data_IF_966135178620
#
_entry.id   IF_966135178620
#
_cell.length_a   1.000
_cell.length_b   1.000
_cell.length_c   1.000
_cell.angle_alpha   90.00
_cell.angle_beta   90.00
_cell.angle_gamma   90.00
#
_symmetry.space_group_name_H-M   'P 1'
#
loop_
_entity.id
_entity.type
_entity.pdbx_description
1 polymer ?
#
# COMPACT_ATOMS: atom_id res chain seq x y z
N UNK A 1 7.86 -9.32 11.24
CA UNK A 1 6.35 -10.13 11.26
C UNK A 1 6.29 -10.18 9.89
N UNK A 2 5.40 -11.33 9.33
CA UNK A 2 5.82 -11.72 7.49
C UNK A 2 5.44 -10.50 6.47
N UNK A 3 4.07 -9.36 6.83
CA UNK A 3 4.12 -8.44 6.18
C UNK A 3 5.40 -7.32 5.58
N UNK A 4 6.24 -7.41 6.31
CA UNK A 4 7.92 -6.56 6.20
C UNK A 4 8.07 -5.52 6.98
N UNK A 5 7.51 -5.14 7.81
CA UNK A 5 7.31 -3.86 8.63
C UNK A 5 9.00 -3.72 9.49
N UNK A 6 9.89 -4.71 8.84
CA UNK A 6 11.46 -4.42 9.10
C UNK A 6 12.37 -3.08 9.07
N UNK A 7 11.89 -2.34 7.71
CA UNK A 7 12.32 -1.10 7.25
C UNK A 7 11.19 -0.55 6.95
N UNK A 8 10.73 0.60 7.45
CA UNK A 8 9.66 1.18 7.55
C UNK A 8 10.54 2.23 7.62
N UNK A 9 11.12 3.25 6.58
CA UNK A 9 12.35 4.22 6.45
C UNK A 9 11.56 5.72 7.38
N UNK A 10 10.95 5.93 8.51
CA UNK A 10 10.16 7.13 9.03
C UNK A 10 10.70 7.12 9.88
N UNK A 11 10.23 8.00 10.41
CA UNK A 11 10.69 8.74 12.21
C UNK A 11 10.55 7.14 13.29
N UNK A 12 10.88 7.21 14.08
CA UNK A 12 10.98 6.40 15.25
C UNK A 12 9.78 6.37 16.08
N UNK A 13 9.14 7.79 15.67
CA UNK A 13 7.60 7.99 16.38
C UNK A 13 6.48 7.65 15.58
N UNK A 14 6.96 7.60 14.35
CA UNK A 14 5.55 7.16 13.33
C UNK A 14 5.54 5.47 13.48
N UNK A 15 7.09 5.38 13.41
CA UNK A 15 7.74 3.61 13.60
C UNK A 15 6.56 3.30 14.34
N UNK A 16 6.87 3.78 15.85
CA UNK A 16 6.23 2.83 17.00
C UNK A 16 4.37 3.21 17.18
N UNK A 17 3.92 4.70 16.09
CA UNK A 17 2.47 4.50 16.54
C UNK A 17 2.15 3.25 15.33
N UNK A 18 2.33 3.41 13.66
CA UNK A 18 2.65 2.51 13.38
C UNK A 18 2.41 1.06 13.72
N UNK A 19 3.21 0.42 15.11
CA UNK A 19 3.25 -1.17 15.31
C UNK A 19 1.88 -0.70 16.35
N UNK A 20 1.99 0.10 17.10
CA UNK A 20 0.57 0.42 18.05
C UNK A 20 -0.50 0.08 17.49
N UNK A 21 -0.81 0.61 15.99
CA UNK A 21 -2.23 0.31 15.30
C UNK A 21 -2.31 -1.12 15.18
N UNK A 22 -1.24 -1.87 14.81
CA UNK A 22 -1.48 -2.71 13.90
C UNK A 22 -1.23 -3.84 15.31
N UNK A 23 -1.00 -3.77 16.33
CA UNK A 23 -0.62 -4.82 17.82
C UNK A 23 -2.22 -4.80 18.06
N UNK A 24 -3.20 -3.37 18.41
CA UNK A 24 -4.16 -3.02 18.62
C UNK A 24 -5.46 -3.79 18.54
N UNK A 25 -5.38 -3.53 16.49
CA UNK A 25 -6.14 -4.19 15.61
C UNK A 25 -6.09 -5.91 15.76
N UNK A 26 -4.60 -6.40 15.91
CA UNK A 26 -4.72 -7.96 16.01
C UNK A 26 -5.16 -8.24 17.87
N UNK A 27 -4.73 -7.53 18.92
CA UNK A 27 -5.61 -7.82 19.94
C UNK A 27 -6.94 -7.58 20.12
N UNK A 28 -7.25 -6.85 19.42
CA UNK A 28 -8.60 -6.71 19.09
C UNK A 28 -9.58 -7.44 18.63
N UNK A 29 -9.06 -8.35 17.76
CA UNK A 29 -10.01 -9.23 16.89
C UNK A 29 -9.54 -10.31 16.81
N UNK A 30 -8.17 -10.86 17.98
CA UNK A 30 -7.75 -12.29 18.21
C UNK A 30 -8.20 -12.59 19.75
N UNK A 31 -7.79 -11.16 20.58
CA UNK A 31 -8.00 -11.53 22.22
C UNK A 31 -9.36 -10.52 22.38
N UNK A 32 -9.70 -9.63 22.79
CA UNK A 32 -10.63 -8.74 23.34
C UNK A 32 -12.25 -9.11 22.55
N UNK A 33 -12.42 -9.41 21.05
CA UNK A 33 -13.45 -9.65 20.91
C UNK A 33 -13.08 -10.64 20.01
N UNK A 34 -12.65 -12.20 20.34
CA UNK A 34 -12.65 -13.22 19.21
C UNK A 34 -14.08 -13.48 17.90
N UNK A 35 -13.37 -13.92 17.00
CA UNK A 35 -14.39 -14.00 16.28
C UNK A 35 -14.00 -14.47 14.74
N UNK A 36 -14.18 -13.63 13.54
CA UNK A 36 -13.53 -13.85 12.49
C UNK A 36 -12.30 -13.35 12.33
N UNK A 37 -11.50 -14.36 11.94
CA UNK A 37 -10.13 -13.68 11.78
C UNK A 37 -10.21 -12.73 10.50
N UNK A 38 -11.28 -13.13 9.68
CA UNK A 38 -11.75 -12.04 8.44
C UNK A 38 -11.71 -10.59 8.55
N UNK A 39 -12.06 -10.42 10.39
CA UNK A 39 -11.97 -8.31 10.57
C UNK A 39 -10.49 -7.92 10.70
N UNK A 40 -9.37 -8.64 10.61
CA UNK A 40 -7.74 -8.01 10.08
C UNK A 40 -8.41 -7.41 9.01
N UNK A 41 -8.68 -7.90 7.81
CA UNK A 41 -8.98 -7.59 7.07
C UNK A 41 -9.80 -6.14 6.40
N UNK A 42 -10.95 -6.41 6.99
CA UNK A 42 -12.18 -5.65 6.91
C UNK A 42 -12.86 -5.03 8.27
N UNK A 43 -12.09 -4.73 8.75
CA UNK A 43 -12.21 -3.73 10.30
C UNK A 43 -12.44 -1.97 9.23
N UNK A 44 -13.68 -1.15 10.03
CA UNK A 44 -13.70 -0.08 9.74
C UNK A 44 -13.41 0.93 10.40
N UNK A 45 -12.45 0.51 11.46
CA UNK A 45 -12.36 1.57 12.36
C UNK A 45 -10.16 0.97 12.75
N UNK A 46 -9.87 2.03 13.03
CA UNK A 46 -8.57 2.06 13.52
C UNK A 46 -8.27 2.87 14.73
N UNK A 47 -6.92 2.01 15.42
CA UNK A 47 -6.36 2.66 16.64
C UNK A 47 -5.26 3.82 16.46
N UNK A 48 -6.34 4.84 16.54
CA UNK A 48 -4.52 5.70 16.51
C UNK A 48 -4.38 7.30 17.71
N UNK A 49 -3.41 7.51 18.32
CA UNK A 49 -2.84 8.84 18.80
C UNK A 49 -3.43 9.81 18.10
N UNK A 50 -3.32 10.71 18.67
CA UNK A 50 -3.38 12.09 18.01
C UNK A 50 -1.90 12.46 16.80
N UNK A 51 -1.17 12.01 17.07
CA UNK A 51 -0.40 11.93 15.56
C UNK A 51 -0.84 11.36 14.49
N UNK A 52 -1.10 9.85 14.54
CA UNK A 52 -1.34 9.20 13.49
C UNK A 52 -2.48 9.91 12.82
N UNK A 53 -3.36 10.06 13.93
CA UNK A 53 -5.26 10.73 13.25
C UNK A 53 -4.80 11.69 12.10
N UNK A 54 -3.81 12.89 12.76
CA UNK A 54 -3.05 14.01 12.13
C UNK A 54 -2.40 13.45 10.83
N UNK A 55 -1.55 12.38 10.67
CA UNK A 55 -1.16 11.58 9.81
C UNK A 55 -1.97 11.29 8.18
N UNK A 56 -3.01 10.63 9.18
CA UNK A 56 -4.13 9.80 7.90
C UNK A 56 -4.82 11.08 7.76
N UNK A 57 -5.11 12.08 8.48
CA UNK A 57 -6.58 12.76 7.93
C UNK A 57 -7.95 12.39 8.80
N UNK A 58 -7.32 11.84 9.89
CA UNK A 58 -8.82 11.31 10.54
C UNK A 58 -8.79 11.96 11.99
N UNK A 59 -10.17 12.07 12.43
CA UNK A 59 -10.72 12.90 13.89
C UNK A 59 -9.45 12.68 14.66
N UNK A 60 -9.39 13.13 15.60
CA UNK A 60 -8.50 12.56 16.84
C UNK A 60 -9.37 12.30 17.37
N UNK A 61 -8.89 11.31 19.04
CA UNK A 61 -9.88 10.60 19.56
C UNK A 61 -9.84 11.32 20.84
N UNK A 62 -10.98 11.68 21.79
CA UNK A 62 -10.89 12.10 22.79
C UNK A 62 -9.85 12.24 23.82
N UNK A 63 -9.48 11.25 24.11
CA UNK A 63 -8.57 10.56 25.64
C UNK A 63 -7.33 10.96 24.35
N UNK A 64 -6.81 11.32 23.43
CA UNK A 64 -5.46 11.20 22.87
C UNK A 64 -4.98 10.01 22.10
N UNK A 65 -5.58 9.04 22.52
CA UNK A 65 -5.60 7.73 21.34
C UNK A 65 -7.01 6.89 21.52
N UNK A 66 -7.41 6.23 20.76
CA UNK A 66 -8.41 5.67 20.76
C UNK A 66 -8.59 4.87 18.96
N UNK A 67 -9.74 4.12 19.42
CA UNK A 67 -10.49 3.39 17.98
C UNK A 67 -11.36 4.79 17.30
N UNK A 68 -11.04 5.14 15.67
CA UNK A 68 -11.66 5.70 15.17
C UNK A 68 -11.90 4.99 14.20
N UNK A 69 -13.17 5.84 13.22
CA UNK A 69 -13.83 5.52 11.92
C UNK A 69 -12.94 5.18 10.44
N UNK A 70 -12.86 4.71 9.92
CA UNK A 70 -12.03 5.00 8.27
C UNK A 70 -13.03 4.95 7.10
N UNK A 71 -14.70 5.39 7.47
CA UNK A 71 -15.28 6.20 6.94
C UNK A 71 -15.08 7.14 5.85
N UNK A 72 -14.79 7.26 5.13
CA UNK A 72 -14.70 8.12 3.38
C UNK A 72 -13.17 8.20 3.71
N UNK A 73 -12.13 6.82 4.06
CA UNK A 73 -10.70 7.06 3.51
C UNK A 73 -10.52 6.06 2.71
N UNK A 74 -11.41 4.89 2.28
CA UNK A 74 -10.68 4.01 1.39
C UNK A 74 -9.79 3.00 2.28
N UNK A 75 -9.55 3.13 3.43
CA UNK A 75 -8.53 1.94 4.12
C UNK A 75 -9.80 1.24 5.05
N UNK A 76 -9.14 -0.24 5.33
CA UNK A 76 -9.95 -0.99 6.03
C UNK A 76 -8.64 -1.84 6.65
N UNK A 77 -9.16 -2.35 7.60
CA UNK A 77 -8.23 -3.44 8.12
C UNK A 77 -6.70 -2.87 8.22
N UNK A 78 -6.04 -3.79 8.29
CA UNK A 78 -4.46 -4.26 8.29
C UNK A 78 -3.93 -3.82 6.94
N UNK A 79 -4.57 -3.73 5.60
CA UNK A 79 -4.19 -3.34 4.96
C UNK A 79 -4.45 -1.88 4.67
N UNK A 80 -5.38 -1.66 5.42
CA UNK A 80 -5.38 0.04 5.53
C UNK A 80 -4.26 0.51 6.49
N UNK A 81 -3.51 0.10 7.00
CA UNK A 81 -2.25 0.55 7.68
C UNK A 81 -1.82 1.20 7.51
N UNK A 82 -1.16 2.68 7.20
CA UNK A 82 0.27 3.07 6.85
C UNK A 82 1.80 2.22 6.82
N UNK A 83 1.78 0.89 8.16
CA UNK A 83 3.06 0.61 7.96
C UNK A 83 2.65 -0.74 6.54
N UNK A 84 1.89 -0.95 6.39
CA UNK A 84 1.78 -1.54 5.17
C UNK A 84 1.96 -1.14 3.94
N UNK A 85 1.30 -0.03 3.76
CA UNK A 85 1.11 1.03 2.88
C UNK A 85 2.01 1.85 2.41
N UNK A 86 3.34 2.19 3.62
CA UNK A 86 4.35 2.29 3.27
C UNK A 86 5.11 1.82 2.68
N UNK A 87 5.21 0.61 3.63
CA UNK A 87 6.35 -0.63 2.88
C UNK A 87 6.17 -0.83 1.55
N UNK A 88 7.64 -1.15 0.89
CA UNK A 88 7.25 -1.47 -0.76
C UNK A 88 7.55 0.11 -1.47
N UNK A 89 7.87 0.70 -1.15
CA UNK A 89 9.14 2.27 -1.18
C UNK A 89 9.86 1.33 -1.85
N UNK A 90 10.19 1.98 -3.40
CA UNK A 90 12.14 1.82 -3.78
C UNK A 90 12.27 2.94 -4.23
N UNK A 91 14.04 3.18 -3.96
CA UNK A 91 14.49 4.49 -3.95
C UNK A 91 13.71 5.18 -3.18
N UNK A 92 13.33 6.86 -4.03
CA UNK A 92 13.20 7.73 -3.18
C UNK A 92 11.69 7.95 -3.56
N UNK A 93 10.78 6.79 -4.03
CA UNK A 93 9.29 7.02 -4.12
C UNK A 93 8.56 5.67 -4.07
N UNK A 94 7.28 5.41 -4.45
CA UNK A 94 6.24 4.06 -4.05
C UNK A 94 6.63 3.21 -5.51
N UNK A 95 6.17 2.46 -5.62
CA UNK A 95 6.66 1.35 -6.48
C UNK A 95 5.15 0.28 -6.78
N UNK A 96 4.62 0.80 -7.48
CA UNK A 96 3.67 -0.14 -8.49
C UNK A 96 4.06 -1.78 -8.24
N UNK A 97 5.13 -1.71 -8.74
CA UNK A 97 5.49 -3.24 -8.80
C UNK A 97 5.90 -3.84 -7.71
N UNK A 98 6.02 -3.51 -6.69
CA UNK A 98 6.83 -4.04 -5.27
C UNK A 98 5.35 -4.30 -4.95
N UNK A 99 4.52 -3.16 -4.44
CA UNK A 99 3.56 -3.31 -4.19
C UNK A 99 2.18 -4.25 -4.55
N UNK A 100 2.40 -4.71 -5.97
CA UNK A 100 1.74 -5.86 -6.53
C UNK A 100 2.40 -7.49 -6.26
N UNK A 101 4.05 -7.05 -6.12
CA UNK A 101 4.74 -8.53 -5.61
C UNK A 101 4.39 -9.01 -3.86
N UNK A 102 3.99 -7.49 -3.00
CA UNK A 102 3.55 -8.21 -1.66
C UNK A 102 2.30 -8.67 -1.74
N UNK A 103 1.16 -8.21 -2.45
CA UNK A 103 -0.54 -8.58 -2.61
C UNK A 103 0.06 -9.92 -3.51
N UNK A 104 0.75 -10.67 -4.18
CA UNK A 104 0.64 -11.93 -4.54
C UNK A 104 1.48 -12.85 -3.82
N UNK A 105 2.43 -12.37 -3.34
CA UNK A 105 3.66 -13.35 -2.36
C UNK A 105 3.12 -13.49 -1.05
N UNK A 106 2.54 -11.95 -0.11
CA UNK A 106 2.16 -12.55 0.85
C UNK A 106 0.39 -12.65 1.04
N UNK A 107 -0.19 -12.22 0.28
CA UNK A 107 -1.87 -12.21 0.46
C UNK A 107 -2.43 -13.79 -0.24
N UNK A 108 -1.82 -13.80 -1.50
CA UNK A 108 -2.09 -15.19 -2.50
C UNK A 108 -1.48 -16.31 -2.52
N UNK A 109 0.03 -16.33 -1.40
CA UNK A 109 1.16 -17.25 -1.56
C UNK A 109 1.29 -17.58 -2.67
N UNK A 110 1.26 -16.64 -3.92
CA UNK A 110 2.06 -17.18 -5.32
C UNK A 110 3.10 -16.68 -5.41
N UNK A 111 4.05 -17.31 -6.23
CA UNK A 111 5.28 -17.34 -6.41
C UNK A 111 5.74 -16.12 -7.92
N UNK A 112 5.98 -15.04 -7.65
CA UNK A 112 6.42 -14.11 -8.80
C UNK A 112 7.87 -13.92 -9.27
N UNK A 113 8.00 -14.56 -10.72
CA UNK A 113 9.27 -14.84 -11.18
C UNK A 113 10.35 -13.74 -11.10
N UNK A 114 11.78 -13.92 -11.18
CA UNK A 114 12.55 -12.85 -10.92
C UNK A 114 12.76 -12.57 -11.79
N UNK A 115 13.17 -10.85 -12.07
CA UNK A 115 13.60 -10.67 -13.16
C UNK A 115 14.68 -10.90 -14.39
N UNK A 116 14.36 -11.03 -15.23
CA UNK A 116 15.11 -11.62 -16.59
C UNK A 116 16.69 -11.12 -16.11
N UNK A 117 17.97 -12.27 -15.74
CA UNK A 117 19.41 -11.70 -15.70
C UNK A 117 19.97 -10.04 -16.28
N UNK A 118 19.37 -9.79 -17.49
CA UNK A 118 19.79 -8.87 -18.55
C UNK A 118 19.53 -7.50 -17.95
N UNK A 119 18.43 -7.27 -16.79
CA UNK A 119 17.71 -6.46 -15.88
C UNK A 119 18.02 -5.95 -14.20
N UNK A 120 18.91 -5.16 -14.99
CA UNK A 120 18.93 -4.22 -13.23
C UNK A 120 17.73 -3.61 -12.45
N UNK A 121 17.56 -4.89 -11.81
CA UNK A 121 16.44 -4.08 -11.07
C UNK A 121 16.79 -3.13 -9.92
N UNK A 122 17.60 -3.31 -9.69
CA UNK A 122 18.29 -2.24 -8.51
C UNK A 122 18.68 -1.14 -8.49
N UNK A 123 19.16 -0.45 -10.02
CA UNK A 123 19.18 0.65 -10.30
C UNK A 123 18.27 1.52 -10.45
N UNK A 124 18.82 2.49 -9.80
CA UNK A 124 17.45 3.73 -9.76
C UNK A 124 17.31 4.37 -11.18
N UNK A 125 16.01 4.27 -11.21
CA UNK A 125 15.73 4.83 -12.97
C UNK A 125 16.52 6.27 -13.00
N UNK A 126 16.96 6.71 -14.42
CA UNK A 126 17.66 7.61 -14.94
C UNK A 126 16.72 8.77 -15.87
N UNK A 127 17.08 9.87 -14.88
CA UNK A 127 16.35 10.94 -16.06
C UNK A 127 15.76 11.84 -14.88
N UNK A 128 15.04 12.95 -15.30
CA UNK A 128 13.64 13.46 -14.90
C UNK A 128 12.78 12.77 -14.71
N UNK A 129 12.65 11.49 -14.46
CA UNK A 129 11.75 10.48 -13.69
C UNK A 129 10.22 11.76 -12.97
N UNK A 130 10.59 12.78 -12.64
CA UNK A 130 9.44 13.49 -11.64
C UNK A 130 9.05 14.38 -12.99
N UNK A 131 8.52 14.47 -14.33
CA UNK A 131 8.92 14.86 -15.38
C UNK A 131 7.39 14.14 -16.17
N UNK A 132 7.29 13.03 -15.76
CA UNK A 132 6.12 11.72 -16.59
C UNK A 132 5.77 11.55 -15.49
N UNK A 133 3.74 11.32 -15.81
CA UNK A 133 3.18 10.61 -14.62
C UNK A 133 3.51 9.06 -14.57
N UNK A 134 4.00 8.79 -13.27
CA UNK A 134 3.83 7.03 -13.45
C UNK A 134 3.56 6.20 -13.78
N UNK A 135 1.96 6.37 -13.98
CA UNK A 135 1.27 5.41 -14.46
C UNK A 135 1.85 4.96 -15.86
N UNK A 136 2.07 6.50 -16.88
CA UNK A 136 2.58 6.20 -18.32
C UNK A 136 4.08 5.35 -18.39
N UNK A 137 4.70 5.80 -17.30
CA UNK A 137 5.75 5.04 -17.20
C UNK A 137 5.59 3.73 -17.31
N UNK A 138 5.10 2.71 -16.20
CA UNK A 138 4.66 1.76 -15.69
C UNK A 138 4.19 0.85 -16.84
N UNK A 139 3.35 1.50 -18.03
CA UNK A 139 2.49 1.67 -19.06
C UNK A 139 3.64 0.93 -19.58
N UNK A 140 4.47 2.01 -20.49
CA UNK A 140 5.76 1.43 -21.16
C UNK A 140 6.67 0.04 -21.13
N UNK A 141 6.57 0.02 -20.01
CA UNK A 141 7.17 -1.60 -19.56
C UNK A 141 6.46 -2.48 -19.20
N UNK A 142 4.65 -1.87 -19.41
CA UNK A 142 3.75 -3.19 -19.52
C UNK A 142 3.18 -3.72 -21.07
N UNK A 143 3.73 -2.52 -21.69
CA UNK A 143 2.63 -2.63 -23.13
C UNK A 143 3.45 -2.04 -24.44
N UNK A 144 5.04 -1.88 -24.12
CA UNK A 144 5.56 -1.46 -25.25
C UNK A 144 7.23 -2.69 -25.21
N UNK A 145 7.17 -3.36 -24.03
CA UNK A 145 8.51 -4.55 -24.03
C UNK A 145 8.16 -5.93 -23.90
N UNK A 146 8.08 -6.65 -24.93
CA UNK A 146 8.07 -7.54 -24.62
C UNK A 146 8.66 -8.84 -23.59
N UNK A 147 9.57 -8.17 -22.66
CA UNK A 147 10.71 -8.95 -22.48
C UNK A 147 10.13 -8.37 -20.95
N UNK A 148 9.35 -6.91 -20.64
CA UNK A 148 9.17 -6.60 -19.15
C UNK A 148 7.97 -6.99 -19.58
N UNK A 149 6.59 -6.76 -20.56
CA UNK A 149 5.41 -7.31 -19.83
C UNK A 149 4.81 -8.77 -19.34
N UNK A 150 5.72 -8.99 -19.49
CA UNK A 150 5.33 -10.49 -18.72
C UNK A 150 5.46 -10.82 -17.31
N UNK A 151 6.19 -9.48 -16.66
CA UNK A 151 6.39 -9.92 -15.40
C UNK A 151 5.76 -8.08 -14.80
N UNK A 152 5.24 -7.29 -15.55
CA UNK A 152 4.94 -6.19 -15.02
C UNK A 152 3.43 -6.21 -15.53
N UNK A 153 2.56 -6.95 -16.39
CA UNK A 153 0.93 -7.23 -16.43
C UNK A 153 0.81 -8.03 -14.85
N UNK A 154 1.69 -8.91 -14.45
CA UNK A 154 0.95 -9.55 -13.61
C UNK A 154 0.98 -8.88 -11.96
N UNK A 155 2.03 -7.59 -12.23
CA UNK A 155 2.11 -6.88 -10.69
C UNK A 155 1.82 -5.57 -10.65
N UNK A 156 1.55 -4.55 -12.02
CA UNK A 156 1.42 -3.38 -11.68
C UNK A 156 0.11 -2.92 -12.02
N UNK A 157 -0.63 -3.72 -12.11
CA UNK A 157 -2.13 -3.12 -11.83
C UNK A 157 -2.36 -3.57 -10.46
N UNK A 158 -1.87 -4.16 -9.98
CA UNK A 158 -2.11 -4.68 -8.38
C UNK A 158 -1.95 -3.32 -7.45
N UNK A 159 -0.38 -3.08 -7.69
CA UNK A 159 -0.24 -2.04 -7.16
C UNK A 159 -0.78 -0.51 -7.67
N UNK A 160 -0.41 -0.08 -8.35
CA UNK A 160 -1.86 0.68 -8.92
C UNK A 160 -2.88 1.18 -8.28
N UNK A 161 -3.42 0.02 -7.51
CA UNK A 161 -4.87 -0.46 -6.64
C UNK A 161 -4.37 0.34 -5.16
N UNK A 162 -3.22 0.77 -5.18
CA UNK A 162 -2.37 0.94 -3.64
C UNK A 162 -1.87 2.40 -4.29
N UNK A 163 -1.80 3.11 -5.26
CA UNK A 163 -0.60 3.96 -5.73
C UNK A 163 -1.19 5.48 -5.12
N UNK A 164 -2.36 6.01 -4.17
CA UNK A 164 -3.03 6.44 -3.85
C UNK A 164 -2.63 6.92 -2.11
N UNK A 165 -1.40 6.17 -1.99
CA UNK A 165 -0.62 6.14 -0.63
C UNK A 165 0.52 6.75 -1.28
N UNK A 166 1.07 6.95 -0.43
CA UNK A 166 2.45 7.78 -0.40
C UNK A 166 3.18 6.76 0.35
N UNK A 167 4.43 7.49 0.20
CA UNK A 167 5.60 6.28 0.72
C UNK A 167 5.63 6.42 2.56
N UNK A 168 4.69 7.09 3.00
CA UNK A 168 4.72 7.33 4.25
C UNK A 168 3.28 6.39 4.31
N UNK A 169 2.87 6.18 3.32
CA UNK A 169 1.55 5.55 3.69
C UNK A 169 -0.16 6.54 3.38
N UNK A 170 0.08 7.79 3.75
CA UNK A 170 -0.65 9.17 3.74
C UNK A 170 -1.46 8.93 2.28
N UNK A 171 -2.43 9.32 2.66
CA UNK A 171 -3.27 9.27 0.85
C UNK A 171 -3.04 10.55 0.19
N UNK A 172 -3.02 10.41 -1.34
CA UNK A 172 -2.51 11.16 -1.96
C UNK A 172 -3.58 11.00 -3.56
N UNK A 173 -3.99 11.98 -3.74
CA UNK A 173 -4.48 12.37 -5.42
C UNK A 173 -3.44 12.48 -6.42
N UNK A 174 -2.39 12.69 -6.14
CA UNK A 174 -1.42 12.94 -7.46
C UNK A 174 -0.17 12.53 -6.94
N UNK A 175 0.51 12.26 -7.93
CA UNK A 175 2.13 12.05 -8.32
C UNK A 175 2.80 13.16 -7.45
N UNK A 176 3.96 12.51 -6.75
CA UNK A 176 4.52 13.45 -6.16
C UNK A 176 5.18 14.57 -6.70
N UNK A 177 4.76 15.65 -6.57
CA UNK A 177 5.55 17.55 -7.69
C UNK A 177 4.66 16.99 -9.00
N UNK A 178 3.92 16.05 -9.06
CA UNK A 178 3.09 16.34 -10.36
C UNK A 178 2.06 16.46 -10.36
N UNK A 179 0.75 17.73 -10.15
CA UNK A 179 -0.32 17.99 -10.10
C UNK A 179 -1.35 17.34 -10.48
N UNK A 180 -1.08 17.62 -12.17
CA UNK A 180 -1.18 17.10 -13.17
C UNK A 180 -1.56 15.70 -13.52
N UNK A 181 -0.77 15.16 -12.63
CA UNK A 181 -0.42 13.11 -13.07
C UNK A 181 -1.91 12.94 -11.69
N UNK A 182 -3.11 12.85 -12.21
CA UNK A 182 -4.13 12.37 -11.12
C UNK A 182 -3.82 10.89 -11.07
N UNK A 183 -4.02 10.55 -9.76
CA UNK A 183 -4.01 8.93 -9.54
C UNK A 183 -5.00 8.19 -9.56
N UNK A 184 -5.72 7.05 -9.93
CA UNK A 184 -7.10 6.33 -10.09
C UNK A 184 -7.25 5.61 -8.84
N UNK A 185 -6.34 5.24 -9.08
CA UNK A 185 -6.11 4.14 -7.70
C UNK A 185 -6.75 3.14 -7.77
N UNK A 186 -7.55 2.22 -9.31
CA UNK A 186 -7.87 1.38 -9.32
C UNK A 186 -6.73 0.16 -9.64
N UNK A 187 -6.76 -1.22 -9.44
CA UNK A 187 -6.08 -2.24 -9.72
C UNK A 187 -7.01 -3.33 -10.55
N UNK A 188 -6.12 -4.16 -10.65
CA UNK A 188 -6.96 -5.73 -10.71
C UNK A 188 -6.18 -6.44 -10.08
N UNK A 189 -6.77 -7.69 -10.15
CA UNK A 189 -5.88 -9.16 -9.72
C UNK A 189 -6.79 -10.05 -10.86
N UNK A 190 -6.06 -10.62 -11.77
CA UNK A 190 -6.60 -11.30 -13.19
C UNK A 190 -7.47 -12.13 -12.61
N UNK A 191 -8.41 -12.81 -12.57
CA UNK A 191 -9.77 -13.54 -12.31
C UNK A 191 -9.85 -13.43 -11.21
N UNK A 192 -9.74 -12.70 -10.49
CA UNK A 192 -10.36 -12.38 -8.83
C UNK A 192 -11.23 -11.08 -9.06
N UNK A 193 -10.82 -9.83 -9.48
CA UNK A 193 -11.55 -8.90 -10.06
C UNK A 193 -10.90 -7.46 -9.82
N UNK A 194 -11.48 -6.58 -10.19
CA UNK A 194 -10.77 -5.03 -9.61
C UNK A 194 -11.30 -4.20 -8.26
N UNK A 195 -10.57 -3.67 -7.90
CA UNK A 195 -10.70 -3.11 -6.91
C UNK A 195 -9.73 -1.69 -6.77
N UNK A 196 -10.22 -0.79 -5.98
CA UNK A 196 -9.86 0.53 -5.73
C UNK A 196 -9.92 0.22 -4.38
N UNK A 197 -8.12 0.67 -3.70
CA UNK A 197 -7.40 1.24 -2.71
C UNK A 197 -7.81 -0.32 -1.43
N UNK A 198 -7.16 -0.25 -0.70
CA UNK A 198 -7.10 -1.36 0.87
C UNK A 198 -8.62 -1.81 0.96
N UNK A 199 -9.82 -1.03 0.81
CA UNK A 199 -10.63 -1.01 1.29
C UNK A 199 -11.42 -2.02 0.59
N UNK A 200 -11.75 -1.99 -0.91
CA UNK A 200 -12.46 -2.27 -1.25
C UNK A 200 -11.39 -4.06 -2.07
N UNK A 201 -9.87 -4.34 -1.57
CA UNK A 201 -8.85 -4.83 -2.05
C UNK A 201 -9.33 -6.45 -0.83
N UNK A 202 -9.93 -5.55 0.14
CA UNK A 202 -10.16 -6.52 1.48
C UNK A 202 -11.16 -7.66 1.52
N UNK A 203 -11.81 -7.09 0.20
CA UNK A 203 -13.66 -7.68 0.33
C UNK A 203 -13.33 -8.90 -0.91
N UNK A 204 -11.98 -8.97 -1.93
CA UNK A 204 -11.46 -10.13 -3.11
C UNK A 204 -12.05 -10.79 -2.37
#
# INVERSE_FOLDING_TARGET
MWLGYRSIPHTPDLVAAFNRETSALIDRVILDEPGSYLRLFTMDETFVDDSLADHYGLPRPADGEGWVSYEGTGRAGILGHGSLLAAFSKFEGTSPTQRGILVRTRLMCEDVPRPPPSVDADQPPQGAMDAVCKYDRYAEHRDQSSSCAGCHSLTDPIGFGLENYDVAGRFREHDDGLPECLIEGSGEIVNVGSFSGPAELSQL
#
